data_IF_491608449340
#
_entry.id   IF_491608449340
#
_cell.length_a   1.000
_cell.length_b   1.000
_cell.length_c   1.000
_cell.angle_alpha   90.00
_cell.angle_beta   90.00
_cell.angle_gamma   90.00
#
_symmetry.space_group_name_H-M   'P 1'
#
loop_
_entity.id
_entity.type
_entity.pdbx_description
1 polymer ?
#
# COMPACT_ATOMS: atom_id res chain seq x y z
N UNK A 1 22.49 16.48 -25.33
CA UNK A 1 21.99 16.21 -23.66
C UNK A 1 21.30 14.79 -24.32
N UNK A 2 20.60 13.44 -24.03
CA UNK A 2 20.38 12.44 -23.89
C UNK A 2 18.74 13.22 -23.96
N UNK A 3 17.67 12.68 -24.69
CA UNK A 3 16.30 12.96 -24.67
C UNK A 3 16.13 12.76 -23.35
N UNK A 4 15.29 13.69 -22.45
CA UNK A 4 14.88 13.02 -21.32
C UNK A 4 13.70 12.89 -21.80
N UNK A 5 13.39 11.18 -20.73
CA UNK A 5 12.35 10.41 -20.99
C UNK A 5 11.15 11.38 -20.43
N UNK A 6 9.97 10.91 -21.33
CA UNK A 6 8.55 11.42 -21.06
C UNK A 6 7.97 10.21 -20.27
N UNK A 7 7.38 10.41 -19.03
CA UNK A 7 6.03 9.55 -18.67
C UNK A 7 5.12 10.18 -18.15
N UNK A 8 3.89 9.91 -18.74
CA UNK A 8 2.58 10.24 -18.65
C UNK A 8 2.29 8.92 -17.21
N UNK A 9 1.83 9.94 -16.23
CA UNK A 9 1.01 8.70 -14.97
C UNK A 9 -0.39 9.05 -14.95
N UNK A 10 -1.44 8.13 -14.72
CA UNK A 10 -2.46 8.37 -15.58
C UNK A 10 -3.14 7.85 -13.87
N UNK A 11 -3.59 8.36 -12.95
CA UNK A 11 -4.01 7.41 -11.60
C UNK A 11 -5.61 8.03 -11.19
N UNK A 12 -6.23 7.78 -10.19
CA UNK A 12 -7.24 7.54 -9.79
C UNK A 12 -7.30 8.68 -8.66
N UNK A 13 -6.72 8.80 -7.98
CA UNK A 13 -5.81 9.87 -7.10
C UNK A 13 -4.80 10.02 -6.31
N UNK A 14 -4.67 11.46 -6.34
CA UNK A 14 -3.35 12.03 -5.57
C UNK A 14 -3.23 12.95 -4.19
N UNK A 15 -4.39 12.58 -3.96
CA UNK A 15 -4.60 13.10 -2.37
C UNK A 15 -3.98 11.92 -1.63
N UNK A 16 -2.91 12.32 -0.61
CA UNK A 16 -2.48 11.56 0.18
C UNK A 16 -3.10 11.79 1.34
N UNK A 17 -4.84 11.89 1.89
CA UNK A 17 -5.43 12.21 3.04
C UNK A 17 -6.70 11.08 2.62
N UNK A 18 -6.79 10.26 1.42
CA UNK A 18 -7.42 9.61 1.18
C UNK A 18 -7.15 7.91 1.35
N UNK A 19 -6.62 7.43 1.13
CA UNK A 19 -5.96 6.24 1.19
C UNK A 19 -4.38 6.13 1.27
N UNK A 20 -4.07 4.67 1.78
CA UNK A 20 -2.72 4.18 1.88
C UNK A 20 -2.08 3.97 0.06
N UNK A 21 -3.27 3.20 -0.43
CA UNK A 21 -2.88 3.44 -1.81
C UNK A 21 -2.53 4.95 -2.80
N UNK A 22 -3.40 5.89 -1.97
CA UNK A 22 -2.91 7.09 -3.06
C UNK A 22 -1.82 7.71 -2.30
N UNK A 23 -1.01 7.42 -1.03
CA UNK A 23 0.01 7.55 -0.55
C UNK A 23 1.20 6.71 -1.39
N UNK A 24 0.59 5.52 -1.67
CA UNK A 24 2.36 4.99 -2.13
C UNK A 24 2.05 5.31 -4.03
N UNK A 25 0.85 5.71 -4.91
CA UNK A 25 0.86 6.14 -5.86
C UNK A 25 1.75 7.69 -5.92
N UNK A 26 1.53 8.28 -4.70
CA UNK A 26 2.18 9.76 -5.05
C UNK A 26 3.89 9.63 -4.74
N UNK A 27 4.13 8.49 -3.80
CA UNK A 27 5.48 8.31 -3.52
C UNK A 27 6.10 8.05 -4.36
N UNK A 28 5.79 7.38 -5.56
CA UNK A 28 6.43 6.52 -7.13
C UNK A 28 6.18 7.21 -7.84
N UNK A 29 5.04 8.71 -8.02
CA UNK A 29 5.16 9.67 -9.00
C UNK A 29 6.31 10.37 -8.74
N UNK A 30 6.42 10.89 -7.42
CA UNK A 30 7.61 12.00 -7.32
C UNK A 30 8.86 11.45 -6.85
N UNK A 31 9.21 10.13 -7.09
CA UNK A 31 10.27 9.34 -7.37
C UNK A 31 10.64 9.17 -8.47
N UNK A 32 10.06 8.89 -9.71
CA UNK A 32 10.26 8.77 -11.28
C UNK A 32 10.46 10.48 -11.32
N UNK A 33 9.97 11.30 -10.62
CA UNK A 33 10.37 12.98 -10.87
C UNK A 33 11.61 12.66 -10.49
N UNK A 34 11.49 12.23 -9.43
CA UNK A 34 13.61 12.58 -8.84
C UNK A 34 14.64 11.53 -9.30
N UNK A 35 14.42 10.61 -9.75
CA UNK A 35 15.02 9.95 -10.89
C UNK A 35 15.49 10.33 -12.36
N UNK A 36 14.52 11.27 -12.50
CA UNK A 36 15.23 12.72 -13.95
C UNK A 36 14.18 12.40 -14.70
N UNK A 37 13.22 11.35 -14.67
CA UNK A 37 12.16 11.84 -15.74
C UNK A 37 11.24 13.26 -16.03
N UNK A 38 10.60 13.06 -17.30
CA UNK A 38 9.72 14.52 -17.45
C UNK A 38 8.26 13.74 -17.10
N UNK A 39 7.86 14.20 -15.74
CA UNK A 39 6.41 12.97 -15.27
C UNK A 39 5.48 14.51 -15.91
N UNK A 40 4.20 13.57 -16.22
CA UNK A 40 3.10 14.45 -16.25
C UNK A 40 1.81 13.65 -15.54
N UNK A 41 1.17 14.35 -14.74
CA UNK A 41 -0.02 13.46 -13.99
C UNK A 41 -1.14 14.03 -14.71
N UNK A 42 -2.36 12.49 -14.95
CA UNK A 42 -3.38 12.90 -15.03
C UNK A 42 -4.40 12.22 -13.92
N UNK A 43 -4.93 13.27 -13.08
CA UNK A 43 -5.45 12.33 -11.77
C UNK A 43 -6.77 12.42 -11.68
N UNK A 44 -7.81 12.04 -11.43
CA UNK A 44 -9.27 11.81 -10.92
C UNK A 44 -9.60 12.08 -9.96
N UNK A 45 -9.04 12.43 -9.06
CA UNK A 45 -8.70 12.96 -7.71
C UNK A 45 -10.41 13.34 -7.21
N UNK A 46 -11.04 14.68 -8.19
CA UNK A 46 -12.28 15.32 -8.27
C UNK A 46 -11.83 16.65 -7.43
N UNK A 47 -10.11 16.79 -7.13
CA UNK A 47 -9.70 18.18 -6.53
C UNK A 47 -8.44 18.63 -7.26
N UNK A 48 -8.19 19.68 -6.94
CA UNK A 48 -7.37 20.48 -7.31
C UNK A 48 -5.63 20.13 -6.80
N UNK A 49 -5.49 19.64 -6.94
CA UNK A 49 -3.98 18.93 -6.41
C UNK A 49 -2.84 19.03 -7.68
N UNK A 50 -1.80 19.65 -6.94
CA UNK A 50 -0.56 20.01 -7.53
C UNK A 50 0.20 19.16 -6.56
N UNK A 51 1.40 18.42 -7.35
CA UNK A 51 2.42 17.74 -6.32
C UNK A 51 3.84 18.76 -6.66
N UNK A 52 4.81 18.88 -5.73
CA UNK A 52 5.85 20.11 -6.15
C UNK A 52 7.06 19.77 -7.42
N UNK A 53 6.92 20.59 -8.18
CA UNK A 53 7.70 20.78 -9.15
C UNK A 53 6.94 19.78 -10.79
N UNK A 54 5.97 18.81 -10.36
CA UNK A 54 5.55 18.29 -11.31
C UNK A 54 4.33 18.39 -11.97
N UNK A 55 3.77 18.91 -12.94
CA UNK A 55 2.63 18.83 -13.73
C UNK A 55 2.00 17.82 -13.73
N UNK A 56 0.71 18.31 -12.46
CA UNK A 56 -0.84 17.78 -12.45
C UNK A 56 -1.96 18.51 -13.35
N UNK A 57 -2.78 17.32 -13.78
CA UNK A 57 -4.02 18.22 -14.42
C UNK A 57 -4.93 17.02 -13.85
N UNK A 58 -6.03 17.34 -13.14
CA UNK A 58 -7.06 17.40 -12.51
C UNK A 58 -8.51 16.87 -13.46
N UNK A 59 -8.88 15.86 -13.79
CA UNK A 59 -9.67 15.13 -14.65
C UNK A 59 -11.16 15.54 -14.21
N UNK A 60 -11.66 16.35 -15.18
CA UNK A 60 -13.13 16.54 -14.93
C UNK A 60 -13.95 15.52 -15.68
N UNK A 61 -15.39 14.91 -14.40
CA UNK A 61 -16.30 14.04 -14.68
C UNK A 61 -17.17 14.88 -15.70
N UNK A 62 -17.47 14.20 -16.47
CA UNK A 62 -18.82 14.15 -18.01
C UNK A 62 -19.60 14.29 -17.21
N UNK A 63 -20.17 15.37 -16.68
CA UNK A 63 -21.58 15.23 -15.71
C UNK A 63 -22.80 15.46 -17.82
N UNK A 64 -22.59 15.41 -18.13
CA UNK A 64 -23.62 15.66 -19.55
C UNK A 64 -23.31 14.01 -20.46
N UNK A 65 -23.43 13.00 -19.65
CA UNK A 65 -23.41 11.66 -20.34
C UNK A 65 -24.35 11.19 -20.11
N UNK A 66 -25.21 10.06 -20.63
CA UNK A 66 -26.19 8.93 -20.20
C UNK A 66 -26.10 8.62 -18.97
N UNK A 67 -24.45 7.75 -18.97
CA UNK A 67 -24.21 7.05 -18.17
C UNK A 67 -24.08 7.81 -16.40
N UNK A 68 -23.86 9.24 -16.99
CA UNK A 68 -23.86 9.98 -15.25
C UNK A 68 -25.19 10.09 -14.89
N UNK A 69 -26.29 10.25 -15.66
CA UNK A 69 -27.39 10.30 -15.47
C UNK A 69 -27.92 9.20 -14.78
N UNK A 70 -27.78 8.10 -15.46
CA UNK A 70 -27.84 6.64 -14.51
C UNK A 70 -27.63 6.09 -13.75
N UNK A 71 -25.86 6.96 -13.01
CA UNK A 71 -25.54 6.81 -12.81
C UNK A 71 -25.87 7.47 -11.06
N UNK A 72 -26.46 9.29 -11.73
CA UNK A 72 -27.32 9.90 -10.64
C UNK A 72 -28.65 8.64 -10.30
N UNK A 73 -29.48 8.72 -10.95
CA UNK A 73 -30.86 7.97 -10.90
C UNK A 73 -29.99 6.75 -9.77
N UNK A 74 -29.38 5.70 -9.95
CA UNK A 74 -29.23 4.65 -9.17
C UNK A 74 -29.02 5.52 -7.77
N UNK A 75 -28.51 6.09 -7.35
CA UNK A 75 -28.13 6.89 -6.19
C UNK A 75 -29.45 7.30 -5.99
N UNK A 76 -30.17 8.22 -6.09
CA UNK A 76 -31.12 8.42 -5.49
C UNK A 76 -32.15 7.60 -5.89
N UNK A 77 -32.07 6.36 -6.27
CA UNK A 77 -33.31 5.16 -5.69
C UNK A 77 -32.50 4.46 -4.57
N UNK A 78 -31.30 4.10 -4.66
CA UNK A 78 -30.52 3.86 -3.35
C UNK A 78 -31.07 4.70 -1.82
N UNK A 79 -31.04 5.95 -2.19
CA UNK A 79 -31.07 6.71 -1.11
C UNK A 79 -32.59 6.97 -0.68
N UNK A 80 -33.90 6.87 -1.40
CA UNK A 80 -35.07 7.29 -1.64
C UNK A 80 -35.76 6.28 -1.15
N UNK A 81 -35.19 4.80 -2.23
CA UNK A 81 -35.99 3.55 -1.65
C UNK A 81 -35.52 2.61 -0.84
N UNK A 82 -34.11 2.78 -0.73
CA UNK A 82 -33.22 2.15 -0.26
C UNK A 82 -33.04 0.57 -0.98
N UNK A 83 -33.15 0.80 -2.17
CA UNK A 83 -32.99 -0.34 -2.70
C UNK A 83 -32.19 0.24 -3.71
N UNK A 84 -30.53 -0.81 -3.34
CA UNK A 84 -29.39 -1.36 -4.15
C UNK A 84 -29.63 -1.88 -5.37
N UNK A 85 -29.48 -1.15 -6.70
CA UNK A 85 -29.56 -1.52 -7.60
C UNK A 85 -27.73 -1.63 -7.92
N UNK A 86 -26.94 -1.59 -7.44
CA UNK A 86 -25.45 -1.67 -7.87
C UNK A 86 -25.20 -3.37 -8.06
N UNK A 87 -25.24 -4.64 -7.32
CA UNK A 87 -25.15 -5.53 -6.83
C UNK A 87 -25.49 -6.42 -8.41
N UNK A 88 -27.38 -6.05 -8.60
CA UNK A 88 -27.69 -6.50 -10.12
C UNK A 88 -26.90 -6.00 -11.31
N UNK A 89 -26.81 -4.41 -10.88
CA UNK A 89 -26.26 -3.95 -12.38
C UNK A 89 -24.82 -4.59 -12.72
N UNK A 90 -24.05 -4.67 -11.53
CA UNK A 90 -22.52 -5.55 -11.03
C UNK A 90 -22.68 -6.77 -12.16
N UNK A 91 -23.51 -8.08 -11.68
CA UNK A 91 -23.45 -8.81 -12.02
C UNK A 91 -24.23 -8.95 -13.67
N UNK A 92 -24.60 -8.48 -14.18
CA UNK A 92 -24.90 -7.80 -15.56
C UNK A 92 -24.02 -7.34 -16.49
N UNK A 93 -23.37 -6.50 -15.98
CA UNK A 93 -22.14 -5.32 -16.49
C UNK A 93 -20.86 -5.23 -16.28
N UNK A 94 -20.60 -6.16 -15.11
CA UNK A 94 -19.42 -6.23 -14.76
C UNK A 94 -18.80 -5.41 -13.53
N UNK A 95 -19.50 -3.77 -13.77
CA UNK A 95 -18.98 -2.94 -13.10
C UNK A 95 -20.74 -1.75 -13.34
N UNK A 96 -20.18 -0.73 -12.20
CA UNK A 96 -21.17 0.26 -12.12
C UNK A 96 -21.37 1.03 -13.04
N UNK A 97 -22.20 1.84 -13.48
CA UNK A 97 -22.35 3.21 -14.32
C UNK A 97 -21.61 4.11 -13.88
N UNK A 98 -21.13 4.43 -12.59
CA UNK A 98 -20.55 5.75 -12.18
C UNK A 98 -18.78 5.19 -12.55
N UNK A 99 -18.29 3.84 -12.66
CA UNK A 99 -17.23 3.01 -13.08
C UNK A 99 -16.79 3.24 -14.48
N UNK A 100 -17.95 3.17 -15.32
CA UNK A 100 -18.09 3.43 -16.90
C UNK A 100 -18.18 5.05 -17.35
N UNK A 101 -19.03 5.82 -16.72
CA UNK A 101 -18.74 7.53 -16.68
C UNK A 101 -17.36 7.85 -16.29
N UNK A 102 -16.82 7.32 -15.10
CA UNK A 102 -15.50 7.98 -15.10
C UNK A 102 -14.25 7.64 -15.58
N UNK A 103 -14.80 6.36 -16.52
CA UNK A 103 -13.15 6.03 -17.32
C UNK A 103 -13.46 6.68 -18.47
N UNK A 104 -14.95 6.86 -19.32
CA UNK A 104 -15.17 7.84 -20.12
C UNK A 104 -14.58 9.48 -20.31
N UNK A 105 -14.68 9.59 -18.54
CA UNK A 105 -14.08 10.90 -18.16
C UNK A 105 -12.38 11.12 -18.41
N UNK A 106 -11.88 9.96 -17.90
CA UNK A 106 -10.49 10.02 -18.34
C UNK A 106 -10.17 9.88 -19.44
N UNK A 107 -10.54 9.09 -20.40
CA UNK A 107 -10.51 8.61 -21.50
C UNK A 107 -10.61 9.82 -22.41
N UNK A 108 -12.12 10.90 -22.43
CA UNK A 108 -12.05 12.10 -22.75
C UNK A 108 -10.87 13.53 -22.61
N UNK A 109 -10.41 13.65 -21.27
CA UNK A 109 -9.38 14.40 -20.57
C UNK A 109 -7.97 14.03 -21.65
N UNK A 110 -7.38 12.78 -21.75
CA UNK A 110 -6.39 12.07 -22.15
C UNK A 110 -6.24 12.35 -23.95
N UNK A 111 -8.17 12.02 -24.67
CA UNK A 111 -7.71 12.29 -25.77
C UNK A 111 -7.70 14.13 -25.94
N UNK A 112 -7.68 14.61 -25.29
CA UNK A 112 -8.01 16.29 -25.31
C UNK A 112 -5.73 16.62 -25.06
N UNK A 113 -5.47 15.82 -24.65
CA UNK A 113 -3.91 16.16 -24.02
C UNK A 113 -2.78 16.55 -25.32
N UNK A 114 -2.69 17.73 -25.41
CA UNK A 114 -1.75 18.52 -26.11
C UNK A 114 -0.15 18.59 -25.27
N UNK A 115 0.50 18.39 -27.02
CA UNK A 115 1.98 18.59 -26.51
C UNK A 115 2.97 17.63 -25.96
N UNK A 116 2.47 16.95 -24.79
CA UNK A 116 2.98 15.77 -24.58
C UNK A 116 3.13 14.48 -25.06
N UNK A 117 4.18 13.93 -25.59
CA UNK A 117 4.19 13.06 -26.41
C UNK A 117 4.52 11.63 -25.56
N UNK A 118 4.29 10.47 -24.54
CA UNK A 118 5.00 9.59 -23.73
C UNK A 118 5.82 9.21 -24.31
N UNK A 119 6.56 8.98 -23.79
CA UNK A 119 7.28 7.28 -24.10
C UNK A 119 6.74 6.49 -23.07
N UNK A 120 6.32 6.36 -22.02
CA UNK A 120 6.12 5.17 -21.33
C UNK A 120 4.17 6.05 -20.67
N UNK A 121 3.70 5.30 -20.60
CA UNK A 121 2.20 5.51 -19.89
C UNK A 121 1.88 4.71 -18.81
N UNK A 122 2.03 5.21 -17.28
CA UNK A 122 2.02 4.41 -16.38
C UNK A 122 0.72 4.50 -15.72
N UNK A 123 -0.12 3.84 -15.61
CA UNK A 123 -1.63 3.52 -14.99
C UNK A 123 -1.63 2.99 -13.39
N UNK A 124 -2.65 3.77 -12.43
CA UNK A 124 -2.12 3.10 -11.38
C UNK A 124 -3.03 2.88 -10.28
N UNK A 125 -3.56 1.52 -9.74
CA UNK A 125 -4.77 1.47 -9.22
C UNK A 125 -4.75 1.94 -7.60
N UNK A 126 -5.80 1.96 -6.95
CA UNK A 126 -6.01 2.16 -5.84
C UNK A 126 -7.18 0.84 -5.05
N UNK A 127 -6.44 0.10 -4.64
CA UNK A 127 -7.05 -1.22 -4.32
C UNK A 127 -7.94 -1.81 -5.01
N UNK A 128 -9.29 -2.28 -5.03
CA UNK A 128 -10.15 -2.77 -5.92
C UNK A 128 -10.59 -2.28 -7.08
N UNK A 129 -10.34 -1.04 -6.70
CA UNK A 129 -10.41 -0.30 -8.60
C UNK A 129 -9.23 0.32 -9.21
N UNK A 130 -9.60 0.23 -10.50
CA UNK A 130 -9.05 0.27 -11.44
C UNK A 130 -9.25 0.91 -13.01
N UNK A 131 -9.85 2.33 -12.93
CA UNK A 131 -10.32 3.56 -13.43
C UNK A 131 -9.88 3.82 -14.23
N UNK A 132 -8.40 4.07 -14.28
CA UNK A 132 -7.11 4.15 -15.41
C UNK A 132 -6.88 2.97 -16.27
N UNK A 133 -6.64 2.24 -15.83
CA UNK A 133 -6.62 0.65 -16.10
C UNK A 133 -7.71 1.03 -17.83
N UNK A 134 -8.79 0.66 -16.88
CA UNK A 134 -10.29 0.56 -17.89
C UNK A 134 -9.90 1.18 -19.14
N UNK A 135 -9.67 2.68 -18.46
CA UNK A 135 -9.43 4.05 -19.78
C UNK A 135 -8.29 3.79 -20.53
N UNK A 136 -7.51 2.85 -20.46
CA UNK A 136 -6.60 2.61 -21.62
C UNK A 136 -6.89 1.79 -22.48
N UNK A 137 -7.78 0.67 -21.53
CA UNK A 137 -8.11 -0.57 -22.82
C UNK A 137 -9.08 0.05 -24.00
N UNK A 138 -9.54 1.26 -23.28
CA UNK A 138 -10.00 2.17 -24.71
C UNK A 138 -8.96 2.79 -25.76
N UNK A 139 -7.73 3.07 -24.82
CA UNK A 139 -6.94 3.59 -25.90
C UNK A 139 -5.54 2.79 -26.83
N UNK A 140 -6.12 2.25 -27.52
CA UNK A 140 -5.35 1.01 -28.44
C UNK A 140 -3.87 1.54 -28.72
N UNK A 141 -3.81 2.90 -29.09
CA UNK A 141 -2.77 3.93 -29.81
C UNK A 141 -1.75 4.04 -28.65
N UNK A 142 -1.85 3.40 -27.63
CA UNK A 142 -1.18 3.67 -26.12
C UNK A 142 -0.74 2.23 -25.88
N UNK A 143 -1.49 1.29 -26.04
CA UNK A 143 -0.81 -0.16 -25.83
C UNK A 143 0.72 -0.59 -25.70
N UNK A 144 0.81 -0.27 -26.82
CA UNK A 144 2.74 -0.26 -26.93
C UNK A 144 3.87 0.56 -26.02
N UNK A 145 3.06 1.33 -25.51
CA UNK A 145 3.83 2.16 -24.27
C UNK A 145 2.88 1.77 -23.07
N UNK A 146 1.83 1.04 -22.76
CA UNK A 146 1.27 1.26 -21.55
C UNK A 146 1.99 -0.13 -20.37
N UNK A 147 2.28 0.87 -18.83
CA UNK A 147 2.56 0.19 -18.13
C UNK A 147 1.52 0.08 -16.68
N UNK A 148 0.90 -1.03 -16.77
CA UNK A 148 -0.28 -1.56 -15.62
C UNK A 148 -0.16 -1.36 -14.35
N UNK A 149 0.01 -0.70 -13.59
CA UNK A 149 0.86 -0.84 -12.32
C UNK A 149 -0.54 -1.77 -11.66
N UNK A 150 -0.16 -2.81 -10.78
CA UNK A 150 -1.23 -3.61 -10.15
C UNK A 150 -1.14 -3.84 -8.73
N UNK A 151 -1.88 -2.71 -7.42
CA UNK A 151 -1.43 -3.17 -6.26
C UNK A 151 -1.27 -3.91 -5.98
N UNK A 152 -2.72 -5.16 -6.26
CA UNK A 152 -3.61 -5.90 -5.38
C UNK A 152 -3.94 -6.93 -6.09
N UNK A 153 -3.88 -8.28 -5.53
CA UNK A 153 -4.89 -8.95 -6.44
C UNK A 153 -6.51 -8.92 -6.53
N UNK A 154 -6.72 -8.80 -7.90
CA UNK A 154 -8.30 -8.26 -8.65
C UNK A 154 -8.43 -9.58 -9.31
N UNK A 155 -9.86 -9.89 -9.18
CA UNK A 155 -10.75 -9.63 -8.63
C UNK A 155 -10.83 -10.47 -6.97
N UNK A 156 -11.89 -10.00 -6.52
CA UNK A 156 -11.93 -10.25 -5.23
C UNK A 156 -11.97 -11.68 -4.80
N UNK A 157 -12.10 -12.14 -5.31
CA UNK A 157 -12.05 -13.91 -5.46
C UNK A 157 -10.88 -14.68 -5.52
N UNK A 158 -9.82 -13.67 -5.99
CA UNK A 158 -8.40 -14.26 -6.31
C UNK A 158 -7.37 -13.67 -5.11
N UNK A 159 -8.18 -13.23 -4.31
CA UNK A 159 -7.12 -12.69 -2.69
C UNK A 159 -6.60 -14.05 -1.99
N UNK A 160 -6.13 -13.99 -1.38
CA UNK A 160 -5.54 -14.89 -0.47
C UNK A 160 -6.71 -14.77 0.48
N UNK A 161 -6.65 -16.28 1.17
CA UNK A 161 -7.86 -16.21 2.49
C UNK A 161 -6.61 -15.50 3.29
N UNK A 162 -7.48 -14.65 4.24
CA UNK A 162 -8.75 -14.87 4.96
C UNK A 162 -9.74 -14.11 4.06
N UNK A 163 -9.17 -13.24 2.67
CA UNK A 163 -9.55 -12.16 2.04
C UNK A 163 -10.34 -12.05 0.57
N UNK A 164 -10.41 -13.20 0.44
CA UNK A 164 -10.94 -13.92 -1.13
C UNK A 164 -12.37 -13.67 -0.60
N UNK A 165 -13.69 -13.03 -1.46
CA UNK A 165 -14.80 -13.48 -1.47
C UNK A 165 -15.23 -12.94 -2.75
N UNK A 166 -16.21 -13.86 -2.70
CA UNK A 166 -16.98 -13.33 -4.56
C UNK A 166 -17.89 -12.79 -4.84
N UNK A 167 -17.66 -11.32 -5.63
CA UNK A 167 -18.51 -9.90 -5.57
C UNK A 167 -19.15 -10.44 -7.27
N UNK A 168 -20.20 -9.39 -7.18
CA UNK A 168 -21.34 -9.33 -8.17
C UNK A 168 -20.28 -8.59 -9.80
N UNK A 169 -20.51 -9.66 -10.52
CA UNK A 169 -19.72 -9.44 -11.66
C UNK A 169 -18.23 -10.19 -12.00
N UNK A 170 -18.09 -11.07 -11.17
CA UNK A 170 -17.00 -11.48 -11.04
C UNK A 170 -15.89 -12.56 -12.12
N UNK A 171 -16.80 -12.85 -13.04
CA UNK A 171 -16.45 -13.34 -14.50
C UNK A 171 -16.04 -12.18 -15.19
N UNK A 172 -16.88 -10.99 -15.51
CA UNK A 172 -16.42 -9.81 -16.35
C UNK A 172 -15.09 -8.90 -15.68
N UNK A 173 -14.60 -9.31 -14.22
CA UNK A 173 -13.72 -8.76 -13.74
C UNK A 173 -12.54 -9.34 -13.96
N UNK A 174 -12.98 -10.91 -13.87
CA UNK A 174 -11.83 -11.43 -14.46
C UNK A 174 -11.45 -11.33 -16.09
N UNK A 175 -12.29 -11.04 -16.74
CA UNK A 175 -12.24 -11.10 -18.27
C UNK A 175 -11.68 -9.40 -18.19
N UNK A 176 -11.68 -8.66 -17.81
CA UNK A 176 -10.99 -7.47 -17.44
C UNK A 176 -9.54 -7.61 -17.11
N UNK A 177 -9.40 -8.15 -15.80
CA UNK A 177 -7.85 -8.28 -15.79
C UNK A 177 -7.11 -9.62 -16.71
N UNK A 178 -7.61 -10.45 -17.56
CA UNK A 178 -7.07 -10.95 -18.64
C UNK A 178 -7.14 -9.93 -19.75
N UNK A 179 -7.91 -9.03 -19.99
CA UNK A 179 -7.62 -7.34 -20.84
C UNK A 179 -6.29 -7.15 -20.82
N UNK A 180 -6.22 -6.64 -19.48
CA UNK A 180 -5.08 -5.73 -19.23
C UNK A 180 -3.68 -7.00 -19.32
N UNK A 181 -3.84 -7.49 -18.69
CA UNK A 181 -2.50 -8.73 -18.78
C UNK A 181 -1.90 -8.63 -20.12
N UNK A 182 -3.09 -8.77 -21.50
CA UNK A 182 -2.96 -9.05 -22.36
C UNK A 182 -2.36 -7.83 -22.94
N UNK A 183 -3.28 -6.60 -23.27
CA UNK A 183 -3.26 -5.31 -23.72
C UNK A 183 -1.71 -3.98 -23.49
N UNK A 184 -1.66 -4.38 -21.98
CA UNK A 184 -0.51 -3.77 -21.05
C UNK A 184 0.68 -4.61 -22.39
N UNK A 185 1.82 -3.45 -22.53
CA UNK A 185 2.94 -3.88 -22.86
C UNK A 185 3.67 -5.01 -21.51
N UNK A 186 3.71 -3.73 -20.46
CA UNK A 186 4.52 -4.10 -19.53
C UNK A 186 3.54 -4.34 -18.32
N UNK A 187 3.38 -5.01 -17.34
CA UNK A 187 2.93 -5.44 -16.02
C UNK A 187 3.38 -4.95 -15.00
N UNK A 188 3.51 -4.08 -13.65
CA UNK A 188 3.84 -3.52 -12.81
C UNK A 188 3.53 -4.11 -11.60
N UNK A 189 4.51 -4.85 -10.33
CA UNK A 189 3.88 -5.31 -9.35
C UNK A 189 4.71 -4.77 -8.01
N UNK A 190 4.07 -4.50 -6.83
CA UNK A 190 4.97 -3.89 -5.87
C UNK A 190 5.35 -4.96 -5.16
N UNK A 191 5.91 -6.32 -5.69
CA UNK A 191 6.05 -7.23 -5.09
C UNK A 191 6.29 -8.50 -6.17
N UNK A 192 7.19 -9.41 -5.89
CA UNK A 192 7.39 -11.06 -7.06
C UNK A 192 6.43 -11.61 -6.37
N UNK A 193 6.09 -11.87 -5.37
CA UNK A 193 5.21 -12.87 -4.49
C UNK A 193 3.19 -12.36 -5.63
N UNK A 194 3.29 -11.30 -5.79
CA UNK A 194 2.05 -10.90 -6.14
C UNK A 194 2.31 -10.90 -7.54
N UNK A 195 3.12 -10.60 -8.33
CA UNK A 195 3.58 -10.94 -9.87
C UNK A 195 3.34 -12.10 -10.18
N UNK A 196 4.21 -12.75 -9.34
CA UNK A 196 3.90 -14.60 -9.51
C UNK A 196 2.30 -15.45 -9.16
N UNK A 197 1.66 -15.00 -8.00
CA UNK A 197 -0.21 -15.09 -7.14
C UNK A 197 -0.76 -14.34 -8.81
N UNK A 198 -0.46 -13.49 -9.33
CA UNK A 198 -1.68 -12.72 -10.49
C UNK A 198 -1.07 -13.63 -11.44
N UNK A 199 0.39 -13.96 -11.75
CA UNK A 199 0.49 -14.98 -12.58
C UNK A 199 0.29 -16.53 -12.85
N UNK A 200 -0.11 -16.70 -12.04
CA UNK A 200 -1.02 -18.33 -12.04
C UNK A 200 -2.45 -17.98 -12.62
N UNK A 201 -3.21 -16.97 -11.93
CA UNK A 201 -3.96 -16.99 -12.69
C UNK A 201 -4.54 -16.05 -14.30
N UNK A 202 -3.20 -15.43 -14.55
CA UNK A 202 -3.22 -14.73 -15.32
C UNK A 202 -1.88 -14.55 -15.96
N UNK A 203 -1.47 -15.66 -16.79
CA UNK A 203 0.14 -15.93 -17.27
C UNK A 203 0.77 -14.96 -17.83
N UNK A 204 0.16 -13.74 -18.40
CA UNK A 204 1.04 -12.72 -19.14
C UNK A 204 1.46 -11.76 -18.53
N UNK A 205 0.59 -12.16 -16.52
CA UNK A 205 1.53 -10.70 -15.86
C UNK A 205 2.80 -11.49 -15.33
N UNK A 206 3.10 -12.58 -15.60
CA UNK A 206 4.46 -13.37 -14.80
C UNK A 206 5.53 -12.94 -16.29
N UNK A 207 4.85 -13.18 -17.13
CA UNK A 207 5.78 -12.81 -18.70
C UNK A 207 6.07 -11.14 -19.05
N UNK A 208 5.22 -10.87 -19.05
CA UNK A 208 5.65 -9.42 -19.25
C UNK A 208 5.64 -8.14 -17.57
N UNK A 209 5.51 -9.35 -16.49
CA UNK A 209 5.52 -8.57 -15.44
C UNK A 209 6.80 -8.26 -14.93
N UNK A 210 7.17 -7.06 -14.36
CA UNK A 210 8.61 -6.22 -13.16
C UNK A 210 8.01 -5.93 -12.06
N UNK A 211 8.96 -6.03 -11.38
CA UNK A 211 8.92 -5.93 -9.58
C UNK A 211 9.31 -4.38 -9.68
N UNK A 212 8.63 -2.98 -9.33
CA UNK A 212 9.00 -2.03 -8.64
C UNK A 212 7.76 -1.45 -7.28
N UNK A 213 8.92 -1.91 -6.54
CA UNK A 213 8.47 -1.87 -4.87
C UNK A 213 7.95 -1.03 -4.21
N UNK A 214 6.79 -0.72 -3.22
CA UNK A 214 6.41 0.26 -3.13
C UNK A 214 7.30 1.29 -3.11
N UNK A 215 7.39 2.82 -2.70
CA UNK A 215 8.61 3.58 -2.55
C UNK A 215 8.66 4.37 -1.22
N UNK A 216 9.53 4.50 -0.53
CA UNK A 216 9.57 5.78 0.53
C UNK A 216 9.76 7.10 -0.06
N UNK A 217 8.25 7.74 0.40
CA UNK A 217 8.07 9.32 0.23
C UNK A 217 9.44 10.14 0.72
N UNK A 218 10.30 10.17 -0.25
CA UNK A 218 11.65 11.31 0.49
C UNK A 218 11.18 12.65 0.19
N UNK A 219 9.89 12.81 0.88
CA UNK A 219 9.98 14.53 1.27
C UNK A 219 9.53 14.94 2.64
N UNK A 220 10.68 15.59 2.70
CA UNK A 220 10.72 16.66 3.87
C UNK A 220 11.20 15.76 5.42
N UNK A 221 11.63 14.87 5.82
CA UNK A 221 12.56 14.24 7.28
C UNK A 221 13.12 15.14 8.00
N UNK A 222 12.93 16.55 7.30
CA UNK A 222 14.01 17.92 8.21
C UNK A 222 13.20 18.18 8.47
N UNK A 223 11.69 18.22 8.91
CA UNK A 223 10.58 18.79 10.26
C UNK A 223 10.50 17.70 11.28
N UNK A 224 11.28 16.77 11.43
CA UNK A 224 11.53 16.70 12.81
C UNK A 224 10.67 18.04 14.01
N UNK A 225 10.80 19.00 13.35
CA UNK A 225 9.97 20.26 14.56
C UNK A 225 8.35 19.44 15.72
N UNK A 226 7.72 18.35 14.79
CA UNK A 226 6.55 18.03 16.06
C UNK A 226 6.92 17.51 17.21
N UNK A 227 6.44 18.11 18.15
CA UNK A 227 6.52 17.86 19.33
C UNK A 227 6.45 16.57 19.76
N UNK A 228 6.94 15.41 20.35
CA UNK A 228 6.79 13.72 20.51
C UNK A 228 5.28 14.24 21.78
N UNK A 229 4.32 13.62 21.13
CA UNK A 229 3.06 13.08 22.25
C UNK A 229 3.72 12.55 23.80
N UNK A 230 3.16 12.47 24.23
CA UNK A 230 2.91 12.66 25.91
C UNK A 230 2.61 11.12 26.00
N UNK A 231 2.29 10.28 25.72
CA UNK A 231 2.13 8.97 25.25
C UNK A 231 3.30 8.12 24.90
N UNK A 232 4.48 9.26 24.56
CA UNK A 232 5.11 8.29 23.82
C UNK A 232 6.96 8.94 24.75
N UNK A 233 7.82 8.06 25.38
CA UNK A 233 8.44 8.52 25.94
C UNK A 233 9.83 7.76 25.14
N UNK A 234 10.75 8.82 24.39
CA UNK A 234 11.90 7.89 23.26
C UNK A 234 13.01 7.28 24.57
N UNK A 235 12.87 7.53 25.62
CA UNK A 235 13.73 6.50 26.91
C UNK A 235 13.14 4.82 27.20
N UNK A 236 12.28 4.86 26.90
CA UNK A 236 11.89 3.60 26.88
C UNK A 236 12.17 2.52 25.77
N UNK A 237 11.95 1.53 26.47
CA UNK A 237 11.63 0.30 25.21
C UNK A 237 10.34 -0.20 24.49
N UNK A 238 10.15 0.91 23.25
CA UNK A 238 9.14 1.00 22.59
C UNK A 238 9.04 0.26 21.62
N UNK A 239 8.03 -0.67 21.25
CA UNK A 239 7.28 -1.23 20.25
C UNK A 239 6.19 -0.96 19.37
N UNK A 240 6.19 -0.60 18.17
CA UNK A 240 5.41 0.29 17.56
C UNK A 240 5.06 -0.14 16.28
N UNK A 241 3.73 -0.62 16.48
CA UNK A 241 2.77 -0.75 15.05
C UNK A 241 2.02 0.06 14.47
N UNK A 242 2.39 0.92 13.38
CA UNK A 242 2.12 2.21 13.06
C UNK A 242 0.78 1.82 11.36
N UNK A 243 -0.48 1.88 11.75
CA UNK A 243 -1.50 1.63 10.64
C UNK A 243 -2.75 0.91 11.16
N UNK A 244 -3.91 1.02 10.08
CA UNK A 244 -5.03 0.47 10.58
C UNK A 244 -4.79 -1.28 10.66
N UNK A 245 -5.66 -1.91 11.63
CA UNK A 245 -5.85 -3.02 11.85
C UNK A 245 -6.99 -3.70 11.01
N UNK A 246 -6.51 -3.92 9.97
CA UNK A 246 -7.99 -4.29 9.39
C UNK A 246 -7.94 -6.06 9.56
N UNK A 247 -9.61 -6.11 8.76
CA UNK A 247 -9.85 -7.35 8.98
C UNK A 247 -9.12 -8.62 8.91
N UNK A 248 -8.87 -9.84 9.81
CA UNK A 248 -7.72 -10.94 9.31
C UNK A 248 -6.02 -10.11 9.83
N UNK A 249 -5.60 -9.18 9.98
CA UNK A 249 -4.78 -8.83 10.82
C UNK A 249 -4.96 -8.74 12.46
N UNK A 250 -5.19 -10.04 13.09
CA UNK A 250 -5.37 -10.40 14.48
C UNK A 250 -4.17 -9.74 15.44
N UNK A 251 -4.48 -8.91 16.68
CA UNK A 251 -3.47 -8.54 17.22
C UNK A 251 -3.53 -9.35 18.29
N UNK A 252 -4.15 -10.49 18.62
CA UNK A 252 -4.00 -10.87 20.02
C UNK A 252 -2.80 -11.39 20.50
N UNK A 253 -2.26 -12.14 19.53
CA UNK A 253 -0.86 -12.85 19.70
C UNK A 253 0.25 -12.07 20.01
N UNK A 254 0.07 -10.83 19.13
CA UNK A 254 1.28 -9.93 19.78
C UNK A 254 1.25 -9.66 20.93
N UNK A 255 -0.14 -9.16 21.49
CA UNK A 255 -0.81 -8.48 23.00
C UNK A 255 -0.44 -9.92 23.64
N UNK A 256 -0.91 -11.03 23.42
CA UNK A 256 -0.42 -12.13 25.03
C UNK A 256 1.03 -12.17 24.28
N UNK A 257 1.44 -12.49 23.37
CA UNK A 257 2.78 -12.32 23.45
C UNK A 257 3.86 -11.80 24.67
N UNK A 258 3.30 -10.49 24.50
CA UNK A 258 3.68 -9.09 25.08
C UNK A 258 3.65 -9.26 26.67
N UNK A 259 1.91 -9.67 27.00
CA UNK A 259 2.12 -10.09 28.17
C UNK A 259 2.97 -11.12 29.25
N UNK A 260 3.12 -12.33 28.28
CA UNK A 260 3.79 -13.44 28.45
C UNK A 260 5.24 -12.97 28.55
N UNK A 261 5.95 -12.48 27.90
CA UNK A 261 6.86 -11.40 28.13
C UNK A 261 6.82 -10.01 29.55
N UNK A 262 6.23 -9.83 29.34
CA UNK A 262 6.41 -9.26 30.74
C UNK A 262 5.82 -10.19 32.34
N UNK A 263 5.26 -11.26 32.18
CA UNK A 263 5.03 -11.80 33.17
C UNK A 263 6.54 -12.48 33.51
N UNK A 264 7.29 -12.76 32.63
CA UNK A 264 8.35 -13.69 32.68
C UNK A 264 9.78 -12.45 33.16
N UNK A 265 9.70 -11.07 32.80
CA UNK A 265 10.38 -9.99 33.35
C UNK A 265 9.45 -8.96 33.70
N UNK A 266 9.24 -9.22 34.56
CA UNK A 266 8.51 -7.95 35.67
C UNK A 266 9.16 -6.25 35.73
N UNK A 267 10.57 -6.30 35.97
CA UNK A 267 11.33 -5.26 36.25
C UNK A 267 11.19 -4.33 34.41
N UNK A 268 10.83 -5.08 33.39
CA UNK A 268 10.47 -4.76 32.15
C UNK A 268 8.89 -3.51 31.67
N UNK A 269 8.33 -4.01 33.09
CA UNK A 269 6.90 -3.22 33.22
C UNK A 269 7.15 -1.44 33.21
N UNK A 270 8.36 -1.48 33.69
CA UNK A 270 8.91 -0.10 34.37
C UNK A 270 8.98 0.88 32.84
N UNK A 271 9.52 0.38 31.99
CA UNK A 271 10.24 0.56 30.86
C UNK A 271 9.96 0.03 29.26
N UNK A 272 9.13 -0.05 29.60
CA UNK A 272 8.10 -1.02 27.79
C UNK A 272 7.49 -0.57 27.74
N UNK A 273 7.13 -0.47 26.10
CA UNK A 273 5.81 0.21 25.54
C UNK A 273 5.39 -0.90 24.78
N UNK A 274 4.15 -0.81 24.56
CA UNK A 274 3.40 -1.69 22.92
C UNK A 274 2.54 -0.62 22.36
N UNK A 275 2.72 -0.03 21.90
CA UNK A 275 2.04 1.30 21.09
C UNK A 275 1.03 0.60 19.44
N UNK A 276 -0.17 0.96 19.61
CA UNK A 276 -0.36 0.72 17.74
C UNK A 276 -1.31 2.05 17.64
N UNK A 277 -0.70 2.77 16.27
CA UNK A 277 -0.42 4.51 16.12
C UNK A 277 -1.84 3.48 14.64
N UNK A 278 -3.09 4.12 14.88
CA UNK A 278 -3.79 4.48 14.04
C UNK A 278 -4.76 3.34 14.14
N UNK A 279 -6.44 3.18 13.18
CA UNK A 279 -7.56 2.63 13.69
C UNK A 279 -7.68 1.13 13.81
N UNK A 280 -8.14 1.20 15.01
CA UNK A 280 -8.59 -0.62 16.05
C UNK A 280 -9.66 -1.17 14.61
N UNK A 281 -10.50 -0.14 14.24
CA UNK A 281 -11.60 -1.10 13.37
C UNK A 281 -12.48 -2.07 14.27
N UNK A 282 -12.58 -3.52 13.28
CA UNK A 282 -13.19 -4.63 14.07
C UNK A 282 -12.63 -4.82 15.73
N UNK A 283 -11.51 -4.33 15.83
CA UNK A 283 -10.72 -4.80 17.28
C UNK A 283 -11.14 -3.55 17.86
N UNK A 284 -11.00 -2.30 18.52
CA UNK A 284 -11.58 -1.78 19.39
C UNK A 284 -12.01 -1.79 20.63
N UNK A 285 -13.07 -2.61 20.87
CA UNK A 285 -14.01 -2.88 22.05
C UNK A 285 -12.45 -3.73 22.38
N UNK A 286 -12.31 -4.58 22.04
CA UNK A 286 -11.46 -5.88 22.50
C UNK A 286 -9.97 -4.80 23.10
N UNK A 287 -9.69 -4.12 22.29
CA UNK A 287 -8.25 -3.87 22.54
C UNK A 287 -8.63 -2.56 23.71
N UNK A 288 -9.43 -1.84 23.75
CA UNK A 288 -10.07 -1.04 24.94
C UNK A 288 -10.38 -1.64 26.47
N UNK A 289 -10.11 -3.03 26.36
CA UNK A 289 -9.79 -4.00 27.46
C UNK A 289 -8.63 -4.55 27.84
N UNK A 290 -7.83 -4.55 26.94
CA UNK A 290 -6.35 -4.63 27.16
C UNK A 290 -5.90 -3.72 27.62
N UNK A 291 -6.00 -2.40 26.71
CA UNK A 291 -5.34 -1.20 27.44
C UNK A 291 -5.62 -0.89 28.89
N UNK A 292 -6.71 -1.08 29.63
CA UNK A 292 -7.02 -1.04 31.12
C UNK A 292 -6.86 -2.43 31.61
N UNK A 293 -6.59 -3.44 31.07
CA UNK A 293 -5.65 -4.29 32.24
C UNK A 293 -3.98 -4.50 32.19
N UNK A 294 -4.14 -3.75 30.78
CA UNK A 294 -1.98 -3.83 30.34
C UNK A 294 -1.84 -1.91 30.36
N UNK A 295 -1.10 -1.43 31.35
CA UNK A 295 -0.70 -0.17 31.33
C UNK A 295 0.55 0.01 30.61
N UNK A 296 1.16 -0.79 30.27
CA UNK A 296 2.51 -0.80 29.24
C UNK A 296 1.45 -1.10 27.19
N UNK A 297 0.64 -1.38 27.27
CA UNK A 297 -0.05 -1.04 25.87
C UNK A 297 -1.06 0.14 25.69
N UNK A 298 -0.49 0.53 24.48
CA UNK A 298 -1.83 1.97 24.38
C UNK A 298 -2.43 1.87 22.67
N UNK A 299 -3.40 2.45 22.53
CA UNK A 299 -3.87 2.72 21.32
C UNK A 299 -4.39 3.69 21.26
N UNK A 300 -3.80 4.14 19.59
CA UNK A 300 -3.94 5.81 19.45
C UNK A 300 -4.80 5.51 18.01
N UNK A 301 -6.48 5.30 18.38
CA UNK A 301 -7.12 5.38 17.12
C UNK A 301 -7.33 6.80 16.27
N UNK A 302 -6.77 7.59 16.51
CA UNK A 302 -6.91 9.03 15.92
C UNK A 302 -5.83 9.02 14.67
N UNK A 303 -5.77 9.76 13.69
CA UNK A 303 -5.66 10.15 12.74
C UNK A 303 -4.24 10.91 13.19
N UNK A 304 -3.00 10.65 13.28
CA UNK A 304 -1.82 11.39 13.40
C UNK A 304 -0.85 11.72 11.98
N UNK A 305 -0.43 12.55 11.91
CA UNK A 305 0.02 13.46 10.91
C UNK A 305 1.14 12.27 10.75
N UNK A 306 1.70 11.62 9.37
CA UNK A 306 2.45 10.96 8.73
C UNK A 306 3.99 10.83 9.11
N UNK A 307 4.42 12.51 9.00
CA UNK A 307 5.66 13.12 9.78
C UNK A 307 5.64 12.95 11.06
N UNK A 308 4.66 12.52 12.01
CA UNK A 308 5.17 12.72 13.49
C UNK A 308 5.34 10.85 13.42
N UNK A 309 4.29 10.25 12.61
CA UNK A 309 4.26 8.42 12.09
C UNK A 309 5.78 8.17 11.98
N UNK A 310 6.15 8.83 10.71
CA UNK A 310 7.52 8.36 10.27
C UNK A 310 8.76 8.53 11.77
N UNK A 311 8.49 9.74 12.65
CA UNK A 311 9.20 10.06 13.27
C UNK A 311 9.66 9.27 14.55
N UNK A 312 7.91 8.78 14.91
CA UNK A 312 7.83 7.69 16.20
C UNK A 312 8.54 6.57 15.66
N UNK A 313 8.14 5.92 14.25
CA UNK A 313 8.82 4.70 13.73
C UNK A 313 10.51 4.70 13.90
N UNK A 314 11.32 5.65 13.54
CA UNK A 314 12.92 6.10 13.44
C UNK A 314 13.09 6.37 14.93
N UNK A 315 12.56 6.36 15.67
CA UNK A 315 12.56 6.69 17.32
C UNK A 315 12.88 5.62 18.15
N UNK A 316 11.73 4.69 17.69
CA UNK A 316 11.15 3.73 18.05
C UNK A 316 12.58 2.66 18.11
N UNK A 317 12.77 1.48 19.36
CA UNK A 317 13.58 0.65 19.59
C UNK A 317 13.33 -0.97 18.55
N UNK A 318 11.78 -1.07 18.10
CA UNK A 318 11.09 -2.20 17.39
C UNK A 318 9.67 -1.95 16.39
N UNK A 319 9.85 -1.59 14.98
CA UNK A 319 8.71 -1.89 14.43
C UNK A 319 7.95 -3.15 13.87
N UNK A 320 6.84 -3.07 13.97
CA UNK A 320 5.94 -4.39 14.11
C UNK A 320 5.12 -4.27 13.19
N UNK A 321 5.38 -5.42 11.79
CA UNK A 321 4.73 -5.39 10.48
C UNK A 321 3.50 -6.75 11.10
N UNK A 322 2.48 -6.33 11.29
CA UNK A 322 1.53 -7.36 11.42
C UNK A 322 0.75 -8.19 10.10
N UNK A 323 0.50 -8.97 9.53
CA UNK A 323 0.03 -10.04 8.47
C UNK A 323 -1.27 -10.39 9.10
N UNK A 324 -1.92 -10.88 7.89
CA UNK A 324 -3.18 -11.84 8.12
C UNK A 324 -2.61 -13.03 8.35
N UNK A 325 -3.20 -14.34 9.50
CA UNK A 325 -2.71 -15.71 9.10
C UNK A 325 -3.45 -15.82 8.13
N UNK A 326 -2.48 -16.46 7.13
CA UNK A 326 -2.71 -16.86 5.99
C UNK A 326 -1.64 -17.84 5.24
N UNK A 327 -1.76 -18.80 4.48
CA UNK A 327 -0.78 -19.92 3.80
C UNK A 327 0.18 -19.14 2.80
N UNK A 328 -0.10 -17.75 2.45
CA UNK A 328 0.89 -16.62 1.51
C UNK A 328 0.01 -15.54 1.36
N UNK A 329 1.29 -14.17 2.27
CA UNK A 329 0.64 -13.18 1.97
C UNK A 329 1.53 -12.85 0.73
N UNK A 330 0.86 -12.37 -0.44
CA UNK A 330 1.97 -12.03 -1.72
C UNK A 330 2.05 -10.33 -1.52
N UNK A 331 1.58 -9.52 -0.39
CA UNK A 331 1.57 -8.30 -0.36
C UNK A 331 2.90 -7.77 0.07
N UNK A 332 3.54 -6.58 -0.73
CA UNK A 332 4.49 -6.10 0.25
C UNK A 332 3.42 -4.73 0.82
N UNK A 333 3.33 -5.28 2.20
CA UNK A 333 2.86 -3.97 3.25
C UNK A 333 3.78 -2.64 3.22
N UNK A 334 2.92 -1.65 2.82
CA UNK A 334 2.95 -0.41 2.22
C UNK A 334 3.69 0.28 3.92
N UNK A 335 3.70 -0.02 4.56
CA UNK A 335 4.72 0.35 5.87
C UNK A 335 6.22 -0.20 5.78
N UNK A 336 6.28 -1.66 4.87
CA UNK A 336 7.44 -2.17 4.72
C UNK A 336 8.46 -0.82 4.41
N UNK A 337 8.11 -0.24 3.52
CA UNK A 337 9.87 1.07 3.38
C UNK A 337 10.13 1.91 4.38
N UNK A 338 9.00 2.18 4.91
CA UNK A 338 9.22 3.25 6.05
C UNK A 338 9.95 2.81 7.68
N UNK A 339 9.31 1.45 7.97
CA UNK A 339 10.25 0.23 9.04
C UNK A 339 11.78 0.21 8.26
N UNK A 340 11.91 -0.06 7.14
CA UNK A 340 13.28 -0.08 6.57
C UNK A 340 13.74 0.57 6.81
N UNK A 341 13.64 2.12 6.23
CA UNK A 341 14.07 3.50 6.15
C UNK A 341 13.92 4.00 7.61
N UNK A 342 13.64 3.61 8.43
CA UNK A 342 13.39 4.14 10.23
C UNK A 342 15.15 3.16 10.35
N UNK A 343 15.44 1.88 9.80
CA UNK A 343 16.37 1.19 10.45
C UNK A 343 16.94 0.76 11.87
N UNK A 344 15.58 -0.01 12.22
CA UNK A 344 15.21 -0.15 13.85
C UNK A 344 14.60 -2.21 13.17
N UNK A 345 14.87 -2.84 14.12
CA UNK A 345 14.68 -4.48 13.74
C UNK A 345 12.97 -3.91 13.46
N UNK A 346 12.61 -5.38 12.98
CA UNK A 346 11.06 -5.15 12.63
C UNK A 346 10.89 -6.76 12.65
N UNK A 347 9.85 -6.69 14.27
CA UNK A 347 9.15 -7.52 14.81
C UNK A 347 8.23 -8.31 13.07
N UNK A 348 8.14 -8.53 12.62
CA UNK A 348 8.03 -9.54 11.78
C UNK A 348 6.54 -10.30 11.96
N UNK A 349 5.23 -10.44 11.85
CA UNK A 349 3.95 -11.46 12.41
C UNK A 349 3.11 -11.88 11.41
N UNK A 350 3.34 -13.62 10.79
CA UNK A 350 2.65 -13.31 9.62
C UNK A 350 2.81 -14.72 8.94
N UNK A 351 2.22 -15.30 7.62
CA UNK A 351 2.53 -16.67 7.23
C UNK A 351 4.37 -16.47 6.76
N UNK A 352 4.60 -17.64 6.86
CA UNK A 352 5.94 -18.14 6.13
C UNK A 352 6.12 -17.88 5.02
N UNK A 353 5.28 -18.03 3.97
CA UNK A 353 4.96 -17.31 2.54
C UNK A 353 5.28 -16.02 2.54
N UNK A 354 5.75 -15.10 2.82
CA UNK A 354 5.09 -13.49 3.16
C UNK A 354 6.35 -13.03 2.33
N UNK A 355 5.54 -11.92 1.24
CA UNK A 355 6.78 -10.69 0.55
C UNK A 355 7.99 -9.98 1.53
N UNK A 356 7.06 -9.70 2.62
CA UNK A 356 8.24 -8.99 3.95
C UNK A 356 9.15 -10.19 4.41
N UNK A 357 8.52 -11.14 4.51
CA UNK A 357 9.46 -12.37 4.78
C UNK A 357 10.41 -12.55 3.86
N UNK A 358 10.24 -12.43 3.01
CA UNK A 358 11.15 -13.10 1.31
C UNK A 358 12.66 -12.39 1.80
N UNK A 359 11.48 -10.86 1.39
CA UNK A 359 12.91 -9.45 1.90
C UNK A 359 13.70 -9.54 3.02
N UNK A 360 13.22 -9.84 4.24
CA UNK A 360 14.22 -9.97 5.22
C UNK A 360 15.18 -10.99 5.27
N UNK A 361 14.96 -12.05 4.12
CA UNK A 361 15.13 -13.25 4.35
C UNK A 361 14.99 -14.86 5.35
N UNK A 362 15.39 -15.90 4.66
CA UNK A 362 14.74 -17.25 5.13
C UNK A 362 15.55 -17.27 7.00
N UNK A 363 16.74 -16.55 6.84
CA UNK A 363 17.24 -16.37 8.51
C UNK A 363 17.22 -15.19 9.25
N UNK A 364 15.97 -14.42 8.93
CA UNK A 364 15.37 -13.54 9.53
C UNK A 364 15.09 -13.86 11.06
N UNK A 365 15.94 -13.20 12.12
CA UNK A 365 15.50 -13.84 13.31
C UNK A 365 13.78 -13.75 14.23
N UNK A 366 13.54 -12.34 13.81
CA UNK A 366 12.37 -11.89 14.46
C UNK A 366 11.54 -11.99 13.68
N UNK A 367 11.33 -13.30 13.12
CA UNK A 367 9.88 -13.49 12.83
C UNK A 367 9.09 -14.59 13.16
N UNK A 368 7.21 -14.53 13.31
CA UNK A 368 6.89 -15.58 14.12
C UNK A 368 5.12 -15.60 13.21
N UNK A 369 4.71 -16.69 13.18
CA UNK A 369 3.44 -16.35 13.07
C UNK A 369 2.66 -15.80 13.50
N UNK A 370 1.65 -15.00 13.49
CA UNK A 370 0.79 -14.28 14.21
C UNK A 370 -0.31 -14.62 15.58
N UNK A 371 0.23 -16.28 15.85
CA UNK A 371 -0.21 -16.37 16.76
C UNK A 371 0.44 -17.28 17.23
N UNK A 372 2.06 -17.39 17.23
CA UNK A 372 2.75 -18.20 18.01
C UNK A 372 3.26 -17.46 19.12
N UNK A 373 2.33 -17.16 19.92
CA UNK A 373 2.24 -16.32 21.73
C UNK A 373 3.75 -16.64 21.93
N UNK A 374 4.33 -18.20 22.40
CA UNK A 374 5.22 -18.01 22.93
C UNK A 374 6.81 -17.45 22.66
N UNK A 375 6.50 -17.79 20.96
CA UNK A 375 8.09 -17.46 20.24
C UNK A 375 8.20 -15.37 19.85
N UNK A 376 6.74 -14.93 19.74
CA UNK A 376 6.82 -13.57 19.99
C UNK A 376 7.00 -13.07 21.70
N UNK A 377 7.23 -13.40 22.65
CA UNK A 377 7.37 -13.40 23.83
C UNK A 377 8.66 -13.36 23.96
N UNK A 378 9.06 -14.46 23.14
CA UNK A 378 11.02 -15.05 23.01
C UNK A 378 11.26 -13.73 22.39
N UNK A 379 11.52 -13.67 20.88
CA UNK A 379 11.39 -12.25 20.35
C UNK A 379 11.56 -10.49 20.74
N UNK A 380 10.34 -10.94 21.70
CA UNK A 380 10.36 -9.21 22.02
C UNK A 380 11.38 -9.27 23.45
N UNK A 381 11.38 -10.19 24.19
CA UNK A 381 12.73 -10.85 25.04
C UNK A 381 14.20 -10.69 24.83
N UNK A 382 14.33 -11.05 23.78
CA UNK A 382 15.46 -10.54 23.15
C UNK A 382 15.86 -9.86 22.66
N UNK A 383 14.60 -8.81 21.71
CA UNK A 383 14.76 -7.36 21.77
C UNK A 383 15.45 -6.46 22.70
N UNK A 384 14.48 -6.83 23.79
CA UNK A 384 14.31 -5.88 25.25
C UNK A 384 15.83 -6.67 26.34
N UNK A 385 16.31 -7.65 26.23
CA UNK A 385 17.90 -7.70 26.50
C UNK A 385 18.83 -6.98 25.53
N UNK A 386 18.58 -6.64 24.30
CA UNK A 386 20.22 -6.46 23.66
C UNK A 386 19.57 -4.92 23.53
N UNK A 387 18.50 -4.26 23.97
CA UNK A 387 18.45 -2.81 23.80
C UNK A 387 18.95 -2.43 25.37
N UNK A 388 18.98 -2.96 26.93
CA UNK A 388 19.35 -3.35 28.06
C UNK A 388 20.73 -3.24 27.63
N UNK A 389 21.76 -3.56 27.08
CA UNK A 389 22.76 -3.99 26.98
C UNK A 389 23.30 -2.60 25.95
N UNK A 390 22.61 -1.88 25.04
CA UNK A 390 23.23 -0.93 24.21
C UNK A 390 21.94 -0.59 23.46
N UNK A 391 21.39 0.53 23.81
CA UNK A 391 20.41 0.99 23.32
C UNK A 391 20.30 1.34 21.97
N UNK A 392 21.92 1.82 21.38
CA UNK A 392 21.98 2.57 20.47
C UNK A 392 22.70 1.79 19.20
N UNK A 393 22.45 0.05 19.33
CA UNK A 393 22.50 -0.47 18.34
C UNK A 393 22.03 -1.52 17.63
N UNK A 394 20.30 -1.24 18.50
CA UNK A 394 19.42 -1.50 18.09
C UNK A 394 19.14 -1.22 16.39
N UNK A 395 19.33 -2.03 15.32
CA UNK A 395 19.93 -1.56 14.08
C UNK A 395 19.30 -2.87 13.36
N UNK A 396 18.33 -2.28 12.07
CA UNK A 396 18.13 -3.55 10.96
C UNK A 396 19.38 -3.58 9.78
N UNK A 397 20.12 -2.67 9.73
CA UNK A 397 21.05 -3.10 9.07
C UNK A 397 21.68 -3.43 7.76
N UNK A 398 20.19 -3.09 7.29
CA UNK A 398 19.64 -3.88 5.59
C UNK A 398 20.32 -2.74 4.63
N UNK A 399 21.30 -2.34 4.04
CA UNK A 399 21.34 -1.59 3.11
C UNK A 399 21.24 -2.13 1.51
N UNK A 400 21.03 -2.96 1.06
CA UNK A 400 20.88 -3.92 0.56
C UNK A 400 19.17 -3.61 0.18
N UNK A 401 18.33 -4.16 1.51
CA UNK A 401 16.82 -3.95 0.97
C UNK A 401 16.67 -1.80 0.77
N UNK A 402 17.53 -0.99 1.50
CA UNK A 402 17.51 0.23 1.33
C UNK A 402 17.87 0.59 -0.18
N UNK A 403 18.60 0.16 -0.37
CA UNK A 403 19.05 0.25 -2.42
C UNK A 403 17.78 -0.19 -3.03
N UNK A 404 17.31 -1.62 -2.45
CA UNK A 404 16.26 -2.02 -3.16
C UNK A 404 14.90 -0.88 -3.31
N UNK A 405 14.94 -0.18 -2.18
CA UNK A 405 13.50 0.75 -2.08
C UNK A 405 13.84 2.01 -2.61
N UNK A 406 15.19 2.58 -3.30
CA UNK A 406 15.75 3.94 -3.68
C UNK A 406 15.16 4.06 -4.96
N UNK A 407 15.21 5.26 -4.95
CA UNK A 407 15.11 6.27 -6.58
C UNK A 407 15.98 5.52 -7.43
N UNK A 408 17.24 5.09 -7.15
CA UNK A 408 18.51 4.95 -8.31
C UNK A 408 17.82 3.51 -8.75
N UNK A 409 17.28 2.63 -7.81
CA UNK A 409 16.55 1.21 -7.99
C UNK A 409 15.43 1.50 -8.97
N UNK A 410 14.95 2.11 -8.96
CA UNK A 410 13.47 2.92 -9.68
C UNK A 410 14.09 3.05 -10.80
N UNK A 411 14.70 4.10 -10.60
CA UNK A 411 15.60 4.78 -11.99
C UNK A 411 16.09 3.36 -13.30
N UNK A 412 16.71 2.32 -12.73
CA UNK A 412 17.58 1.39 -13.19
C UNK A 412 16.30 0.51 -13.83
N UNK A 413 15.21 0.08 -13.20
CA UNK A 413 14.52 -0.48 -13.76
C UNK A 413 13.82 0.19 -14.56
N UNK A 414 13.08 1.30 -14.86
CA UNK A 414 12.54 2.04 -15.47
C UNK A 414 13.32 1.95 -17.09
N UNK A 415 14.61 2.43 -16.88
CA UNK A 415 15.62 2.36 -17.83
C UNK A 415 15.69 0.78 -18.59
N UNK A 416 16.26 0.01 -17.87
CA UNK A 416 16.27 -1.47 -18.18
C UNK A 416 14.79 -2.07 -19.24
N UNK A 417 13.41 -1.21 -18.84
CA UNK A 417 12.32 -1.43 -19.73
C UNK A 417 12.59 -0.54 -20.73
N UNK A 418 12.96 1.07 -20.90
CA UNK A 418 13.33 1.77 -21.81
C UNK A 418 14.44 0.88 -23.21
N UNK A 419 15.20 0.38 -22.39
CA UNK A 419 16.15 -0.45 -23.42
C UNK A 419 15.54 -1.77 -24.18
N UNK A 420 15.23 -2.30 -23.40
CA UNK A 420 13.92 -3.64 -23.93
C UNK A 420 13.30 -3.05 -25.04
N UNK A 421 12.60 -1.91 -25.79
CA UNK A 421 11.67 -1.24 -26.44
C UNK A 421 12.71 -0.77 -28.01
#
# INVERSE_FOLDING_TARGET
MPHQKKILVVVESIDVEDSSGSKANVALIQNLHQAGFEVLVYHYTRKEIQLAEISCMAIKEKRRSALFLLSRLERYIRYYFKISLSKLLEKVFGFSFTLFNDRNSIVAALKEMKGFKPDLVLTLSKGGSFRPHHALLKMPGLHEKWMAYIHDPYPMHLYPKPYAWTEAGARQKEDFMKEVALKAEITAFPSKLLMEWMGSHFAPYQTKGVVIPHQVEHGRIEDLTEKLPEYFNPQNFNLVHAGNLLWGRDPRGLILGFQEFLKANPSAKKDTRLLFLGGANHYSSELSEYERELPQFKVIPDYLPFNLVQKIQKISCVNIILEAKSTISPFLPGKFPHCVSADKPILLLGPFISEAKRLLGDDYLYWAEIDEIEKIAGHIENLYFEWKKDSTHLELNRPDLEEYLSVNYLSETINKIFQKK
#
